data_IF_237712136880
#
_entry.id   IF_237712136880
#
_cell.length_a   1.000
_cell.length_b   1.000
_cell.length_c   1.000
_cell.angle_alpha   90.00
_cell.angle_beta   90.00
_cell.angle_gamma   90.00
#
_symmetry.space_group_name_H-M   'P 1'
#
loop_
_entity.id
_entity.type
_entity.pdbx_description
1 polymer ?
#
# COMPACT_ATOMS: atom_id res chain seq x y z
N UNK A 1 7.44 -2.25 17.40
CA UNK A 1 6.79 -1.68 16.29
C UNK A 1 6.12 -2.32 14.76
N UNK A 2 7.19 -3.67 14.58
CA UNK A 2 6.95 -4.22 13.43
C UNK A 2 5.52 -5.03 13.50
N UNK A 3 5.53 -6.20 14.55
CA UNK A 3 4.39 -6.49 14.94
C UNK A 3 3.06 -5.24 14.67
N UNK A 4 3.25 -4.39 15.16
CA UNK A 4 1.90 -2.85 14.70
C UNK A 4 1.74 -2.83 13.40
N UNK A 5 2.83 -2.99 12.77
CA UNK A 5 2.82 -2.22 11.20
C UNK A 5 2.11 -3.38 10.84
N UNK A 6 2.70 -4.71 10.94
CA UNK A 6 2.17 -5.53 10.61
C UNK A 6 0.46 -6.28 10.17
N UNK A 7 0.25 -6.08 11.99
CA UNK A 7 -1.58 -5.49 12.22
C UNK A 7 -1.86 -4.63 11.59
N UNK A 8 -1.53 -3.43 11.39
CA UNK A 8 -2.24 -2.45 10.85
C UNK A 8 -2.73 -2.71 9.49
N UNK A 9 -1.55 -2.91 8.77
CA UNK A 9 -1.69 -3.31 7.01
C UNK A 9 -2.68 -4.64 7.30
N UNK A 10 -2.67 -5.67 7.64
CA UNK A 10 -3.49 -6.80 7.82
C UNK A 10 -5.01 -6.27 7.79
N UNK A 11 -4.73 -5.49 8.84
CA UNK A 11 -6.32 -5.16 9.00
C UNK A 11 -6.98 -4.00 8.28
N UNK A 12 -6.07 -2.98 7.52
CA UNK A 12 -6.50 -2.19 6.61
C UNK A 12 -6.79 -3.31 5.11
N UNK A 13 -5.40 -4.03 4.92
CA UNK A 13 -6.05 -5.30 3.51
C UNK A 13 -7.13 -5.90 3.48
N UNK A 14 -7.58 -6.11 5.22
CA UNK A 14 -8.48 -7.09 5.37
C UNK A 14 -9.56 -5.96 4.85
N UNK A 15 -9.94 -4.95 5.62
CA UNK A 15 -10.86 -3.68 5.63
C UNK A 15 -11.38 -4.04 3.51
N UNK A 16 -10.42 -3.66 3.20
CA UNK A 16 -10.70 -3.18 1.68
C UNK A 16 -10.73 -4.55 0.64
N UNK A 17 -10.38 -5.59 1.29
CA UNK A 17 -10.55 -6.99 0.33
C UNK A 17 -11.92 -7.32 0.97
N UNK A 18 -12.69 -7.60 2.21
CA UNK A 18 -13.86 -8.14 2.40
C UNK A 18 -14.69 -6.84 2.51
N UNK A 19 -14.57 -5.14 2.93
CA UNK A 19 -15.46 -4.47 2.87
C UNK A 19 -15.18 -3.86 1.02
N UNK A 20 -14.42 -3.41 0.43
CA UNK A 20 -14.22 -3.13 -0.76
C UNK A 20 -14.98 -4.55 -1.89
N UNK A 21 -14.80 -5.62 -1.50
CA UNK A 21 -14.84 -6.79 -2.21
C UNK A 21 -16.38 -7.04 -2.31
N UNK A 22 -17.49 -6.74 -1.01
CA UNK A 22 -18.99 -6.82 -0.73
C UNK A 22 -19.69 -5.35 -1.53
N UNK A 23 -19.34 -4.36 -1.25
CA UNK A 23 -19.42 -3.15 -1.79
C UNK A 23 -19.20 -3.49 -3.24
N UNK A 24 -17.94 -3.60 -3.76
CA UNK A 24 -17.92 -3.78 -4.89
C UNK A 24 -19.16 -4.87 -5.67
N UNK A 25 -19.20 -5.96 -5.55
CA UNK A 25 -20.17 -6.96 -5.38
C UNK A 25 -21.36 -6.40 -5.86
N UNK A 26 -21.96 -5.37 -4.48
CA UNK A 26 -23.05 -4.53 -4.64
C UNK A 26 -23.63 -3.66 -5.90
N UNK A 27 -22.29 -3.14 -6.26
CA UNK A 27 -21.92 -2.17 -7.52
C UNK A 27 -22.15 -2.94 -8.65
N UNK A 28 -20.96 -3.96 -8.65
CA UNK A 28 -20.84 -4.00 -10.22
C UNK A 28 -20.77 -5.88 -10.55
N UNK A 29 -21.10 -6.77 -9.41
CA UNK A 29 -21.50 -7.79 -9.19
C UNK A 29 -19.86 -8.31 -8.81
N UNK A 30 -19.18 -9.56 -9.84
CA UNK A 30 -17.91 -10.22 -10.15
C UNK A 30 -16.92 -9.46 -10.72
N UNK A 31 -16.99 -8.51 -10.93
CA UNK A 31 -16.07 -7.40 -12.16
C UNK A 31 -15.79 -6.75 -10.75
N UNK A 32 -16.91 -6.23 -10.26
CA UNK A 32 -16.36 -5.05 -8.54
C UNK A 32 -15.65 -5.79 -7.66
N UNK A 33 -16.20 -7.04 -7.57
CA UNK A 33 -15.04 -8.01 -6.71
C UNK A 33 -13.76 -7.99 -6.85
N UNK A 34 -13.51 -8.33 -8.42
CA UNK A 34 -12.00 -8.56 -8.93
C UNK A 34 -11.16 -7.09 -8.80
N UNK A 35 -11.75 -5.76 -9.43
CA UNK A 35 -11.40 -4.88 -8.88
C UNK A 35 -10.67 -4.39 -7.96
N UNK A 36 -12.19 -4.65 -6.39
CA UNK A 36 -11.61 -4.54 -4.93
C UNK A 36 -10.22 -5.81 -4.74
N UNK A 37 -10.26 -6.99 -4.89
CA UNK A 37 -9.26 -7.49 -4.70
C UNK A 37 -7.69 -7.26 -5.49
N UNK A 38 -8.03 -6.71 -6.58
CA UNK A 38 -6.91 -6.31 -7.13
C UNK A 38 -6.16 -4.67 -6.03
N UNK A 39 -7.34 -3.95 -6.17
CA UNK A 39 -6.91 -2.95 -5.44
C UNK A 39 -6.39 -3.01 -4.50
N UNK A 40 -6.98 -4.02 -3.29
CA UNK A 40 -6.55 -4.79 -1.85
C UNK A 40 -4.82 -5.17 -2.25
N UNK A 41 -4.98 -5.61 -3.48
CA UNK A 41 -3.61 -6.38 -3.86
C UNK A 41 -2.65 -5.56 -3.93
N UNK A 42 -2.65 -4.23 -4.25
CA UNK A 42 -2.10 -3.18 -4.32
C UNK A 42 -1.56 -1.89 -3.45
N UNK A 43 -2.00 -1.89 -2.45
CA UNK A 43 -2.63 -1.71 -1.22
C UNK A 43 -1.68 -2.57 -0.23
N UNK A 44 -1.57 -3.85 0.10
CA UNK A 44 -1.05 -4.74 0.49
C UNK A 44 0.83 -4.41 0.11
N UNK A 45 0.75 -4.55 -1.21
CA UNK A 45 2.52 -4.42 -2.00
C UNK A 45 2.74 -3.30 -1.74
N UNK A 46 1.87 -1.49 -1.54
CA UNK A 46 2.59 -0.81 -0.89
C UNK A 46 2.50 -0.50 0.65
N UNK A 47 1.81 -0.83 1.37
CA UNK A 47 2.78 -1.06 2.94
C UNK A 47 3.92 -2.37 2.80
N UNK A 48 3.60 -3.33 2.35
CA UNK A 48 4.35 -4.38 2.49
C UNK A 48 6.34 -3.55 1.38
N UNK A 49 6.16 -2.98 0.82
CA UNK A 49 7.25 -2.16 0.36
C UNK A 49 8.06 -1.19 1.23
N UNK A 50 7.22 -0.74 2.07
CA UNK A 50 7.49 0.34 3.04
C UNK A 50 7.75 -0.16 4.06
N UNK A 51 7.31 -1.70 4.55
CA UNK A 51 7.79 -2.33 6.16
C UNK A 51 9.46 -2.91 5.31
N UNK A 52 9.32 -3.75 4.15
CA UNK A 52 10.51 -3.86 4.06
C UNK A 52 11.93 -2.86 3.91
N UNK A 53 11.31 -1.84 3.34
CA UNK A 53 12.30 -0.61 3.33
C UNK A 53 12.91 0.05 4.15
N UNK A 54 11.77 0.11 5.28
CA UNK A 54 12.37 0.77 6.73
C UNK A 54 13.16 -0.21 6.97
N UNK A 55 13.16 -1.61 7.21
CA UNK A 55 14.02 -2.73 7.65
C UNK A 55 15.29 -2.72 7.32
N UNK A 56 15.32 -1.96 6.23
CA UNK A 56 16.91 -2.29 5.14
C UNK A 56 17.75 -1.27 5.46
N UNK A 57 16.55 0.31 5.94
CA UNK A 57 17.21 1.32 5.77
C UNK A 57 17.57 2.04 7.06
N UNK A 58 17.41 1.15 8.40
CA UNK A 58 17.49 1.09 9.49
C UNK A 58 19.36 1.14 10.00
N UNK A 59 19.79 2.22 10.51
CA UNK A 59 21.08 2.17 10.94
C UNK A 59 22.04 2.32 9.30
N UNK A 60 21.40 2.78 8.31
CA UNK A 60 22.24 2.81 7.32
C UNK A 60 22.80 4.57 7.02
N UNK A 61 23.72 4.52 6.08
CA UNK A 61 24.26 6.25 5.84
C UNK A 61 23.36 6.88 5.44
N UNK A 62 23.09 8.25 5.37
CA UNK A 62 22.13 9.44 4.71
C UNK A 62 22.31 9.10 3.67
N UNK A 63 23.02 8.49 2.43
CA UNK A 63 22.86 8.70 1.16
C UNK A 63 22.45 6.86 0.99
N UNK A 64 23.08 5.93 1.48
CA UNK A 64 22.20 4.44 1.51
C UNK A 64 20.50 5.11 1.63
N UNK A 65 20.05 5.55 2.80
CA UNK A 65 18.68 5.90 3.43
C UNK A 65 18.14 6.54 1.85
N UNK A 66 18.53 7.92 1.44
CA UNK A 66 17.74 8.47 0.50
C UNK A 66 17.80 7.39 -0.48
N UNK A 67 18.99 6.01 -1.56
CA UNK A 67 19.04 5.52 -2.12
C UNK A 67 17.67 4.78 -2.07
N UNK A 68 17.50 3.83 -0.75
CA UNK A 68 16.78 2.86 -0.20
C UNK A 68 14.91 3.41 -0.60
N UNK A 69 15.07 5.23 0.11
CA UNK A 69 13.51 5.76 -0.49
C UNK A 69 13.20 5.92 -1.63
N UNK A 70 14.23 6.37 -2.27
CA UNK A 70 13.82 6.52 -3.64
C UNK A 70 13.52 5.40 -4.44
N UNK A 71 14.43 4.62 -3.95
CA UNK A 71 14.62 3.52 -5.23
C UNK A 71 12.90 2.29 -4.92
N UNK A 72 12.78 2.48 -3.36
CA UNK A 72 11.13 1.66 -3.31
C UNK A 72 10.11 2.68 -3.56
N UNK A 73 10.47 4.10 -3.92
CA UNK A 73 8.82 4.59 -4.20
C UNK A 73 9.25 4.32 -5.58
N UNK A 74 10.58 4.41 -6.37
CA UNK A 74 10.20 4.02 -8.11
C UNK A 74 10.10 3.06 -8.30
N UNK A 75 10.30 2.02 -7.70
CA UNK A 75 9.79 0.46 -7.78
C UNK A 75 8.09 0.72 -7.06
N UNK A 76 7.57 1.28 -6.50
CA UNK A 76 6.03 0.94 -6.45
C UNK A 76 5.54 2.03 -7.75
N UNK A 77 6.21 2.66 -7.94
CA UNK A 77 5.39 3.51 -9.42
C UNK A 77 5.32 2.79 -10.54
N UNK A 78 6.32 1.90 -10.64
CA UNK A 78 6.81 1.29 -11.68
C UNK A 78 5.95 -0.09 -11.79
N UNK A 79 5.55 -0.79 -10.37
CA UNK A 79 4.74 -2.05 -10.55
C UNK A 79 3.43 -1.68 -10.58
N UNK A 80 2.59 -0.23 -10.03
CA UNK A 80 1.34 0.42 -10.27
C UNK A 80 1.13 0.49 -11.82
N UNK A 81 2.04 0.86 -12.64
CA UNK A 81 1.95 0.94 -13.72
C UNK A 81 1.84 -0.45 -14.67
N UNK A 82 2.71 -0.67 -14.51
CA UNK A 82 2.77 -2.82 -14.71
C UNK A 82 1.34 -2.86 -14.87
N UNK A 83 0.72 -2.87 -13.29
CA UNK A 83 -0.56 -3.51 -12.86
C UNK A 83 -1.67 -3.08 -13.70
N UNK A 84 -1.33 -1.27 -14.14
CA UNK A 84 -3.04 -0.72 -14.76
C UNK A 84 -2.79 -0.66 -15.87
N UNK A 85 -1.68 -1.42 -16.83
CA UNK A 85 -1.10 -1.67 -18.32
C UNK A 85 -1.44 -3.09 -18.36
N UNK A 86 -1.50 -3.82 -17.44
CA UNK A 86 -1.81 -4.86 -17.52
C UNK A 86 -3.21 -5.28 -17.51
N UNK A 87 -3.90 -4.57 -16.91
CA UNK A 87 -5.68 -4.61 -16.75
C UNK A 87 -6.19 -3.64 -17.99
N UNK A 88 -5.32 -3.02 -18.80
CA UNK A 88 -5.66 -2.01 -19.79
C UNK A 88 -6.75 -3.17 -20.47
N UNK A 89 -8.33 -2.41 -20.49
CA UNK A 89 -8.79 -3.31 -21.94
C UNK A 89 -9.48 -4.44 -21.37
N UNK A 90 -9.23 -5.03 -20.38
CA UNK A 90 -9.67 -6.42 -19.45
C UNK A 90 -11.10 -5.87 -18.87
N UNK A 91 -12.15 -6.91 -19.15
CA UNK A 91 -13.37 -7.31 -19.10
C UNK A 91 -13.94 -7.27 -17.80
N UNK A 92 -13.05 -8.39 -16.79
CA UNK A 92 -13.31 -8.89 -15.78
C UNK A 92 -13.38 -8.19 -14.69
N UNK A 93 -13.00 -6.91 -14.56
CA UNK A 93 -13.17 -6.16 -13.49
C UNK A 93 -13.69 -4.86 -13.84
N UNK A 94 -14.03 -4.09 -12.56
CA UNK A 94 -14.97 -2.79 -12.62
C UNK A 94 -13.70 -1.79 -12.55
N UNK A 95 -13.24 -0.48 -13.28
CA UNK A 95 -12.13 0.42 -13.44
C UNK A 95 -12.38 1.07 -11.96
N UNK A 96 -14.30 1.49 -11.69
CA UNK A 96 -14.29 2.84 -10.96
C UNK A 96 -14.10 2.04 -9.10
N UNK A 97 -14.44 0.85 -9.27
CA UNK A 97 -14.59 -0.19 -7.87
C UNK A 97 -12.84 -0.24 -7.72
N UNK A 98 -12.09 -0.36 -9.17
CA UNK A 98 -10.46 -0.91 -8.61
C UNK A 98 -10.05 0.89 -8.19
N UNK A 99 -10.49 1.79 -9.06
CA UNK A 99 -10.12 3.33 -8.50
C UNK A 99 -10.16 3.63 -7.24
N UNK A 100 -11.07 3.18 -6.69
CA UNK A 100 -11.68 3.58 -5.43
C UNK A 100 -10.93 3.20 -4.26
N UNK A 101 -11.01 1.43 -4.15
CA UNK A 101 -10.46 0.63 -3.62
C UNK A 101 -8.78 1.20 -3.59
N UNK A 102 -8.28 1.47 -4.63
CA UNK A 102 -6.62 1.57 -4.64
C UNK A 102 -6.35 2.79 -4.04
N UNK A 103 -7.36 3.91 -4.61
CA UNK A 103 -7.30 5.25 -3.48
C UNK A 103 -7.48 4.96 -2.34
N UNK A 104 -8.47 4.06 -1.69
CA UNK A 104 -8.69 4.04 -0.29
C UNK A 104 -7.29 3.45 0.55
N UNK A 105 -6.97 2.56 -0.07
CA UNK A 105 -5.62 1.62 -0.25
C UNK A 105 -3.92 2.38 0.23
N UNK A 106 -3.89 3.45 -0.80
CA UNK A 106 -2.74 4.12 -1.06
C UNK A 106 -3.17 5.13 -0.02
N UNK A 107 -4.02 5.98 0.61
CA UNK A 107 -4.34 6.97 1.60
C UNK A 107 -4.36 6.37 3.03
N UNK A 108 -4.36 5.06 2.58
CA UNK A 108 -4.85 4.02 4.41
C UNK A 108 -2.99 3.80 4.19
N UNK A 109 -2.64 3.27 3.59
CA UNK A 109 -1.19 3.23 3.50
C UNK A 109 -0.09 4.24 4.26
N UNK A 110 -0.16 5.45 3.46
CA UNK A 110 0.25 6.86 3.67
C UNK A 110 0.07 7.08 4.60
N UNK A 111 -1.03 6.98 5.52
CA UNK A 111 -1.63 7.39 7.11
C UNK A 111 -0.92 6.68 8.12
N UNK A 112 -0.79 4.92 7.61
CA UNK A 112 0.33 4.44 8.29
C UNK A 112 1.34 4.40 8.32
N UNK A 113 2.01 5.20 7.49
CA UNK A 113 3.52 5.49 7.15
C UNK A 113 3.57 6.78 8.14
N UNK A 114 2.80 7.59 8.36
CA UNK A 114 2.63 8.30 9.26
C UNK A 114 2.45 8.50 10.00
N UNK A 115 1.58 7.55 10.86
CA UNK A 115 1.48 6.74 12.36
C UNK A 115 2.40 6.47 12.98
N UNK A 116 3.89 5.29 11.74
CA UNK A 116 5.19 5.32 12.27
C UNK A 116 5.97 5.66 12.83
N UNK A 117 5.96 6.63 11.86
CA UNK A 117 6.93 8.25 11.84
C UNK A 117 6.41 9.24 12.76
N UNK A 118 5.15 9.42 13.10
CA UNK A 118 5.31 9.93 14.79
C UNK A 118 5.49 8.97 15.87
N UNK A 119 5.34 7.99 15.88
CA UNK A 119 5.66 6.82 17.21
C UNK A 119 6.96 6.40 17.28
N UNK A 120 8.03 6.94 16.39
CA UNK A 120 9.03 7.36 16.55
C UNK A 120 9.71 8.29 17.60
N UNK A 121 9.83 8.04 18.52
CA UNK A 121 10.57 8.90 19.50
C UNK A 121 11.78 9.44 19.31
N UNK A 122 12.11 10.70 18.38
CA UNK A 122 13.44 10.78 18.28
C UNK A 122 14.10 11.47 19.54
N UNK A 123 14.98 11.42 20.12
CA UNK A 123 15.61 11.77 21.57
C UNK A 123 16.30 13.22 20.74
N UNK A 124 16.37 14.03 20.81
CA UNK A 124 17.05 15.08 20.07
C UNK A 124 17.97 15.77 21.22
N UNK A 125 19.19 14.67 21.67
CA UNK A 125 20.27 14.90 22.30
C UNK A 125 21.04 14.42 21.36
N UNK A 126 21.65 15.60 21.02
CA UNK A 126 23.19 15.67 20.15
C UNK A 126 24.29 16.00 21.38
N UNK A 127 25.32 15.20 21.07
CA UNK A 127 26.60 15.23 22.19
C UNK A 127 27.53 16.41 21.79
#
# INVERSE_FOLDING_TARGET
MLRRAMRSTLLLVGVLAVGGGLVGWLVAGTAGVWGALVGAGLAAFFCATTIWSMQRTVGASPTAMAAGVMGAWLAKIVVLVVVLVLLRGADFYDPYVLFVVLALGAVGSALLDYQAVRGARMPYVQP
#
